data_IF_225107940963
#
_entry.id   IF_225107940963
#
_cell.length_a   1.000
_cell.length_b   1.000
_cell.length_c   1.000
_cell.angle_alpha   90.00
_cell.angle_beta   90.00
_cell.angle_gamma   90.00
#
_symmetry.space_group_name_H-M   'P 1'
#
loop_
_entity.id
_entity.type
_entity.pdbx_description
1 polymer ?
#
# COMPACT_ATOMS: atom_id res chain seq x y z
N UNK A 1 41.63 11.78 -72.07
CA UNK A 1 40.33 12.37 -71.66
C UNK A 1 39.22 11.32 -72.13
N UNK A 2 38.88 10.58 -71.41
CA UNK A 2 38.04 9.82 -72.09
C UNK A 2 36.48 10.56 -71.71
N UNK A 3 35.67 10.83 -72.46
CA UNK A 3 34.30 11.56 -72.14
C UNK A 3 33.52 10.16 -72.59
N UNK A 4 32.94 10.64 -71.35
CA UNK A 4 31.62 10.04 -70.42
C UNK A 4 30.42 10.61 -71.05
N UNK A 5 29.70 9.96 -71.94
CA UNK A 5 28.20 10.13 -72.71
C UNK A 5 28.07 10.01 -70.94
N UNK A 6 26.85 11.49 -71.07
CA UNK A 6 25.77 11.28 -70.03
C UNK A 6 24.75 10.49 -70.48
N UNK A 7 23.92 9.07 -70.44
CA UNK A 7 23.16 8.88 -70.69
C UNK A 7 21.51 9.46 -70.07
N UNK A 8 20.44 9.66 -70.18
CA UNK A 8 19.59 10.61 -69.63
C UNK A 8 18.73 9.57 -68.77
N UNK A 9 18.66 8.52 -69.26
CA UNK A 9 18.29 7.47 -68.44
C UNK A 9 18.74 6.88 -66.89
N UNK A 10 19.75 7.47 -66.77
CA UNK A 10 20.07 6.95 -65.69
C UNK A 10 20.05 8.12 -64.39
N UNK A 11 19.39 9.30 -65.04
CA UNK A 11 19.54 10.42 -64.05
C UNK A 11 17.86 10.90 -63.74
N UNK A 12 16.88 9.96 -64.21
CA UNK A 12 15.50 9.90 -64.46
C UNK A 12 15.29 8.69 -62.89
N UNK A 13 16.11 7.66 -63.10
CA UNK A 13 16.00 6.74 -62.28
C UNK A 13 16.10 7.18 -60.60
N UNK A 14 17.00 7.52 -60.70
CA UNK A 14 18.08 8.52 -58.93
C UNK A 14 17.23 9.34 -58.78
N UNK A 15 16.46 10.13 -60.04
CA UNK A 15 15.44 11.18 -58.60
C UNK A 15 13.91 10.73 -58.59
N UNK A 16 13.60 9.50 -59.41
CA UNK A 16 12.31 8.62 -58.40
C UNK A 16 12.44 8.03 -57.43
N UNK A 17 13.93 7.77 -56.77
CA UNK A 17 13.98 7.29 -55.38
C UNK A 17 13.87 7.90 -54.57
N UNK A 18 14.47 9.40 -54.76
CA UNK A 18 14.09 10.78 -54.05
C UNK A 18 12.86 10.87 -53.91
N UNK A 19 12.07 10.61 -54.77
CA UNK A 19 10.80 11.33 -54.72
C UNK A 19 9.68 10.55 -53.42
N UNK A 20 10.15 9.26 -53.74
CA UNK A 20 9.59 8.25 -53.16
C UNK A 20 9.59 8.45 -51.31
N UNK A 21 10.59 8.69 -51.15
CA UNK A 21 11.38 8.87 -49.61
C UNK A 21 11.21 9.92 -49.03
N UNK A 22 11.34 11.22 -50.09
CA UNK A 22 10.63 12.42 -49.24
C UNK A 22 8.92 12.37 -48.70
N UNK A 23 8.15 11.57 -49.43
CA UNK A 23 6.40 11.80 -49.00
C UNK A 23 6.47 10.62 -48.44
N UNK A 24 6.85 10.01 -48.07
CA UNK A 24 7.06 8.31 -46.78
C UNK A 24 7.73 9.12 -44.89
N UNK A 25 8.67 9.97 -45.33
CA UNK A 25 8.97 10.85 -44.28
C UNK A 25 7.81 11.49 -43.47
N UNK A 26 6.58 12.02 -44.35
CA UNK A 26 6.10 12.81 -43.34
C UNK A 26 4.83 11.61 -42.30
N UNK A 27 4.75 10.90 -43.08
CA UNK A 27 4.12 9.88 -41.85
C UNK A 27 4.79 8.99 -41.10
N UNK A 28 5.84 8.97 -41.04
CA UNK A 28 7.02 8.33 -40.12
C UNK A 28 7.24 9.10 -39.20
N UNK A 29 7.11 10.46 -38.84
CA UNK A 29 6.95 11.46 -37.81
C UNK A 29 5.83 11.49 -37.19
N UNK A 30 4.63 11.14 -37.75
CA UNK A 30 3.65 11.49 -37.17
C UNK A 30 3.44 10.05 -36.19
N UNK A 31 3.82 8.81 -36.55
CA UNK A 31 3.54 7.75 -35.62
C UNK A 31 4.83 7.26 -34.75
N UNK A 32 5.83 8.30 -35.40
CA UNK A 32 6.83 8.07 -33.78
C UNK A 32 6.45 9.11 -32.78
N UNK A 33 5.94 10.21 -33.68
CA UNK A 33 5.03 11.34 -32.11
C UNK A 33 4.52 10.22 -31.34
N UNK A 34 3.20 9.72 -32.05
CA UNK A 34 2.49 8.31 -31.06
C UNK A 34 2.99 7.51 -30.46
N UNK A 35 3.96 6.99 -31.00
CA UNK A 35 4.59 5.94 -30.29
C UNK A 35 5.57 6.52 -28.91
N UNK A 36 5.64 7.77 -29.03
CA UNK A 36 6.64 8.03 -28.32
C UNK A 36 5.46 8.69 -26.49
N UNK A 37 4.25 9.20 -27.43
CA UNK A 37 3.48 9.14 -26.09
C UNK A 37 2.94 8.08 -25.76
N UNK A 38 2.67 6.81 -26.72
CA UNK A 38 2.07 5.69 -26.02
C UNK A 38 3.74 4.97 -24.84
N UNK A 39 4.86 5.26 -25.32
CA UNK A 39 5.72 5.07 -24.21
C UNK A 39 5.47 5.76 -23.00
N UNK A 40 5.37 6.78 -22.76
CA UNK A 40 5.01 8.03 -21.71
C UNK A 40 3.73 7.18 -21.04
N UNK A 41 3.00 7.40 -21.59
CA UNK A 41 1.40 6.86 -21.14
C UNK A 41 1.77 5.31 -20.29
N UNK A 42 2.73 4.17 -20.89
CA UNK A 42 2.79 2.85 -20.23
C UNK A 42 3.90 2.97 -19.04
N UNK A 43 5.01 3.49 -19.28
CA UNK A 43 5.51 3.98 -17.94
C UNK A 43 4.64 4.75 -16.98
N UNK A 44 3.85 5.48 -17.09
CA UNK A 44 2.87 6.02 -15.76
C UNK A 44 2.01 5.11 -15.21
N UNK A 45 1.42 4.39 -16.64
CA UNK A 45 0.74 3.49 -16.39
C UNK A 45 1.71 2.04 -15.20
N UNK A 46 2.87 1.87 -15.88
CA UNK A 46 3.48 0.80 -14.74
C UNK A 46 3.64 1.17 -13.16
N UNK A 47 4.47 2.40 -13.47
CA UNK A 47 4.45 2.86 -11.92
C UNK A 47 3.32 3.00 -11.13
N UNK A 48 2.18 3.67 -11.49
CA UNK A 48 1.14 3.47 -10.92
C UNK A 48 0.23 1.93 -9.99
N UNK A 49 0.21 0.99 -11.32
CA UNK A 49 -0.09 -0.50 -10.99
C UNK A 49 0.89 -0.82 -9.93
N UNK A 50 2.07 -0.93 -9.60
CA UNK A 50 3.44 -1.27 -9.22
C UNK A 50 3.44 -0.74 -7.83
N UNK A 51 3.03 0.40 -7.49
CA UNK A 51 2.78 1.46 -6.42
C UNK A 51 1.10 0.95 -5.66
N UNK A 52 0.20 0.14 -6.44
CA UNK A 52 -1.26 0.04 -6.33
C UNK A 52 -0.85 -1.52 -5.55
N UNK A 53 0.10 -2.23 -5.93
CA UNK A 53 0.37 -3.36 -5.80
C UNK A 53 1.22 -3.49 -4.89
N UNK A 54 2.58 -2.75 -4.46
CA UNK A 54 2.81 -2.38 -2.94
C UNK A 54 1.87 -2.16 -2.20
N UNK A 55 1.10 -1.33 -2.26
CA UNK A 55 0.06 -0.93 -1.25
C UNK A 55 -0.55 -1.92 -0.94
N UNK A 56 -1.40 -2.62 -1.96
CA UNK A 56 -2.07 -4.04 -1.51
C UNK A 56 -1.77 -4.88 -0.47
N UNK A 57 -0.16 -5.10 -1.15
CA UNK A 57 1.20 -6.08 -0.38
C UNK A 57 0.77 -5.74 1.16
N UNK A 58 1.58 -4.28 1.45
CA UNK A 58 1.37 -3.87 2.61
C UNK A 58 0.17 -4.10 3.35
N UNK A 59 -1.06 -3.42 2.85
CA UNK A 59 -2.30 -3.84 3.51
C UNK A 59 -2.32 -5.21 4.36
N UNK A 60 -2.41 -6.04 3.17
CA UNK A 60 -2.22 -8.01 3.76
C UNK A 60 -1.54 -8.08 4.33
N UNK A 61 -0.13 -7.56 4.31
CA UNK A 61 0.77 -7.76 5.55
C UNK A 61 0.55 -7.42 6.77
N UNK A 62 -0.21 -6.04 6.85
CA UNK A 62 -0.81 -5.10 8.27
C UNK A 62 -2.22 -6.13 8.55
N UNK A 63 -3.00 -6.64 7.59
CA UNK A 63 -4.05 -7.48 8.38
C UNK A 63 -3.91 -8.89 8.66
N UNK A 64 -2.77 -9.61 8.27
CA UNK A 64 -2.06 -11.09 8.52
C UNK A 64 -1.98 -10.39 10.05
N UNK A 65 -0.68 -9.40 10.08
CA UNK A 65 -0.22 -9.40 11.67
C UNK A 65 -1.16 -8.95 12.76
N UNK A 66 -2.74 -8.04 12.17
CA UNK A 66 -3.65 -7.94 12.88
C UNK A 66 -4.81 -9.10 13.36
N UNK A 67 -4.63 -10.35 12.54
CA UNK A 67 -4.98 -11.25 12.66
C UNK A 67 -4.77 -12.11 13.68
N UNK A 68 -2.96 -12.66 13.47
CA UNK A 68 -2.42 -13.15 14.47
C UNK A 68 -2.61 -12.52 15.60
N UNK A 69 -2.36 -10.89 15.78
CA UNK A 69 -2.42 -10.37 17.81
C UNK A 69 -3.85 -10.84 17.60
N UNK A 70 -5.23 -10.96 17.08
CA UNK A 70 -6.24 -11.30 18.09
C UNK A 70 -6.32 -12.62 18.62
N UNK A 71 -6.23 -13.70 17.30
CA UNK A 71 -5.74 -15.24 17.30
C UNK A 71 -4.75 -15.34 18.87
N UNK A 72 -4.08 -14.66 18.69
CA UNK A 72 -2.97 -14.65 20.04
C UNK A 72 -3.14 -14.45 21.58
N UNK A 73 -4.30 -13.62 21.60
CA UNK A 73 -5.12 -13.28 22.63
C UNK A 73 -4.95 -11.88 23.17
N UNK A 74 -4.82 -10.74 22.20
CA UNK A 74 -4.64 -9.38 22.50
C UNK A 74 -5.88 -8.92 23.83
N UNK A 75 -5.16 -7.86 24.23
CA UNK A 75 -5.83 -7.35 25.51
C UNK A 75 -7.23 -6.50 24.55
N UNK A 76 -8.46 -6.69 25.25
CA UNK A 76 -9.64 -5.95 24.41
C UNK A 76 -9.83 -4.56 25.23
N UNK A 77 -9.79 -3.69 24.63
CA UNK A 77 -10.07 -2.34 25.27
C UNK A 77 -11.09 -1.89 25.18
N UNK A 78 -11.50 -1.35 26.45
CA UNK A 78 -12.86 -1.05 26.71
C UNK A 78 -12.73 0.78 27.55
N UNK A 79 -14.05 0.92 27.26
CA UNK A 79 -14.43 2.53 27.60
C UNK A 79 -14.05 2.89 29.35
N UNK A 80 -13.29 4.03 29.45
CA UNK A 80 -13.07 4.24 31.06
C UNK A 80 -14.31 4.80 31.93
N UNK A 81 -15.23 5.52 31.24
CA UNK A 81 -16.40 5.41 31.95
C UNK A 81 -17.46 4.41 32.36
N UNK A 82 -17.24 2.99 31.08
CA UNK A 82 -18.24 2.01 31.00
C UNK A 82 -17.48 1.09 30.65
N UNK A 83 -16.92 0.25 31.83
CA UNK A 83 -16.25 -0.93 31.06
C UNK A 83 -16.70 -2.39 30.81
N UNK A 84 -18.18 -2.05 30.35
CA UNK A 84 -18.78 -3.12 29.65
C UNK A 84 -18.93 -2.64 28.07
N UNK A 85 -18.51 -1.10 27.66
CA UNK A 85 -18.38 -0.79 26.35
C UNK A 85 -16.86 -1.07 25.72
N UNK A 86 -17.21 -2.13 24.56
CA UNK A 86 -15.70 -1.48 23.78
C UNK A 86 -15.66 0.00 23.28
N UNK A 87 -14.37 0.51 23.25
CA UNK A 87 -13.76 1.52 22.51
C UNK A 87 -12.74 1.30 21.54
N UNK A 88 -12.87 2.51 20.61
CA UNK A 88 -11.88 2.51 19.77
C UNK A 88 -9.80 2.50 20.13
N UNK A 89 -9.32 2.29 19.26
CA UNK A 89 -7.69 2.54 19.76
C UNK A 89 -7.19 4.00 19.20
N UNK A 90 -6.72 4.69 20.06
CA UNK A 90 -6.48 5.84 19.46
C UNK A 90 -4.83 5.98 19.79
N UNK A 91 -4.13 6.24 18.45
CA UNK A 91 -2.95 6.25 18.45
C UNK A 91 -2.00 7.74 19.10
N UNK A 92 -1.14 7.21 19.91
CA UNK A 92 -0.30 8.50 20.85
C UNK A 92 -0.91 8.47 21.78
N UNK A 93 -1.76 7.84 22.27
CA UNK A 93 -2.73 7.54 23.68
C UNK A 93 -2.26 6.78 24.57
N UNK A 94 -2.10 6.75 25.80
CA UNK A 94 -1.96 5.39 26.72
C UNK A 94 -3.29 4.68 26.87
N UNK A 95 -3.07 3.75 27.31
CA UNK A 95 -4.13 2.46 27.39
C UNK A 95 -3.84 2.26 28.98
N UNK A 96 -5.06 2.27 29.49
CA UNK A 96 -5.26 2.26 31.02
C UNK A 96 -5.81 0.43 31.69
N UNK A 97 -4.71 0.05 32.43
CA UNK A 97 -5.32 -1.01 32.85
C UNK A 97 -6.12 -0.98 34.08
N UNK A 98 -7.77 -1.68 33.95
CA UNK A 98 -8.72 -1.36 34.59
C UNK A 98 -8.73 -1.40 35.61
N UNK A 99 -8.25 -2.55 36.03
CA UNK A 99 -7.49 -3.22 37.47
C UNK A 99 -6.50 -2.20 38.00
N UNK A 100 -5.37 -2.17 37.67
CA UNK A 100 -4.26 -1.18 38.32
C UNK A 100 -4.48 0.34 38.14
N UNK A 101 -5.00 0.43 37.33
CA UNK A 101 -5.41 2.06 37.08
C UNK A 101 -3.92 2.45 36.30
N UNK A 102 -3.04 1.80 35.88
CA UNK A 102 -1.81 2.22 35.31
C UNK A 102 -1.82 1.90 33.96
N UNK A 103 -0.73 2.68 33.29
CA UNK A 103 -0.81 2.63 32.10
C UNK A 103 -0.28 0.95 31.65
N UNK A 104 -0.95 0.08 30.09
CA UNK A 104 -0.31 -0.84 29.89
C UNK A 104 1.75 -0.85 29.49
N UNK A 105 2.25 -1.80 30.41
CA UNK A 105 3.69 -1.75 29.67
C UNK A 105 3.76 -1.92 28.36
N UNK A 106 5.07 -1.64 27.58
CA UNK A 106 5.45 -1.31 26.25
C UNK A 106 5.61 -2.66 26.06
N UNK A 107 5.37 -3.15 24.43
CA UNK A 107 4.83 -4.23 23.74
C UNK A 107 3.74 -5.04 24.25
N UNK A 108 3.15 -4.90 25.42
CA UNK A 108 1.67 -5.18 25.27
C UNK A 108 0.84 -5.09 23.69
N UNK A 109 0.63 -6.20 23.35
CA UNK A 109 -0.78 -6.02 22.29
C UNK A 109 -2.24 -6.10 22.73
N UNK A 110 -2.60 -5.06 22.69
CA UNK A 110 -3.94 -4.47 22.70
C UNK A 110 -4.71 -4.32 21.38
N UNK A 111 -6.18 -4.07 21.33
CA UNK A 111 -7.23 -4.65 20.47
C UNK A 111 -8.28 -3.97 20.25
N UNK A 112 -9.22 -3.50 19.23
CA UNK A 112 -10.52 -2.98 19.69
C UNK A 112 -11.63 -3.81 19.37
N UNK A 113 -12.79 -3.12 19.29
CA UNK A 113 -14.01 -3.57 18.75
C UNK A 113 -14.27 -3.91 17.43
N UNK A 114 -13.64 -3.08 16.83
CA UNK A 114 -13.46 -2.45 15.19
C UNK A 114 -12.88 -3.05 14.15
N UNK A 115 -11.76 -3.70 14.74
CA UNK A 115 -10.77 -4.79 14.13
C UNK A 115 -9.22 -3.81 14.14
N UNK A 116 -9.13 -3.08 14.73
CA UNK A 116 -7.63 -2.54 15.53
C UNK A 116 -7.11 -3.18 15.90
N UNK A 117 -5.32 -3.79 15.63
CA UNK A 117 -4.48 -3.85 16.93
C UNK A 117 -3.27 -2.89 16.20
N UNK A 118 -3.23 -3.06 17.82
CA UNK A 118 -1.60 -2.04 18.09
C UNK A 118 -0.78 -2.99 19.32
N UNK A 119 0.77 -2.34 18.70
CA UNK A 119 1.78 -2.64 19.88
C UNK A 119 1.91 -1.56 20.83
N UNK A 120 1.78 -1.26 22.58
CA UNK A 120 2.20 -0.22 23.11
C UNK A 120 3.67 -0.14 22.86
N UNK A 121 3.96 1.03 22.37
CA UNK A 121 5.28 1.36 22.28
C UNK A 121 5.85 2.71 22.96
N UNK A 122 7.21 2.97 23.33
CA UNK A 122 7.40 4.21 24.07
C UNK A 122 7.19 5.23 23.61
N UNK A 123 6.52 6.54 23.87
CA UNK A 123 6.73 7.89 23.32
C UNK A 123 6.73 9.03 24.27
N UNK A 124 7.15 9.61 24.34
CA UNK A 124 7.25 10.97 25.12
C UNK A 124 7.09 10.22 26.34
N UNK A 125 8.30 9.75 26.75
CA UNK A 125 8.12 9.22 28.25
C UNK A 125 7.25 8.73 28.48
N UNK A 126 6.10 8.03 28.00
CA UNK A 126 4.87 6.88 28.40
C UNK A 126 4.64 5.87 27.38
N UNK A 127 4.20 4.92 27.90
CA UNK A 127 3.86 3.38 27.07
C UNK A 127 1.93 4.49 26.35
N UNK A 128 2.22 4.31 25.57
CA UNK A 128 1.17 4.93 23.82
C UNK A 128 1.33 4.06 23.16
N UNK A 129 -0.41 3.93 22.36
CA UNK A 129 -0.71 3.18 21.42
C UNK A 129 0.01 3.68 20.09
N UNK A 130 1.00 2.44 19.28
CA UNK A 130 1.42 2.64 18.41
C UNK A 130 1.55 0.88 17.32
N UNK A 131 2.26 1.02 16.55
CA UNK A 131 2.43 0.15 15.43
C UNK A 131 0.93 -0.36 14.67
N UNK A 132 -0.35 0.06 14.15
CA UNK A 132 -1.53 -0.42 14.53
C UNK A 132 -1.51 -0.78 13.64
N UNK A 133 -2.37 -2.13 13.15
CA UNK A 133 -2.60 -2.97 11.95
C UNK A 133 -4.40 -3.45 12.46
N UNK A 134 -5.04 -3.37 11.22
CA UNK A 134 -5.95 -3.77 10.49
C UNK A 134 -6.37 -4.91 10.10
N UNK A 135 -7.54 -5.63 10.29
CA UNK A 135 -7.56 -7.31 10.11
C UNK A 135 -8.91 -7.10 8.93
N UNK A 136 -9.64 -6.17 8.87
CA UNK A 136 -10.46 -6.49 7.87
C UNK A 136 -11.49 -7.46 8.34
N UNK A 137 -11.23 -8.82 8.97
CA UNK A 137 -12.16 -9.72 9.13
C UNK A 137 -12.85 -10.13 10.67
N UNK A 138 -14.43 -9.69 10.29
CA UNK A 138 -15.08 -9.49 11.29
C UNK A 138 -15.32 -10.98 12.38
N UNK A 139 -15.01 -11.74 11.85
CA UNK A 139 -15.05 -13.12 12.57
C UNK A 139 -13.90 -13.01 13.55
N UNK A 140 -12.64 -12.69 13.15
CA UNK A 140 -11.58 -13.27 14.22
C UNK A 140 -12.04 -11.82 15.75
N UNK A 141 -12.73 -11.04 15.12
CA UNK A 141 -12.73 -9.69 16.24
C UNK A 141 -14.45 -10.12 17.03
N UNK A 142 -15.34 -10.35 16.25
CA UNK A 142 -16.18 -10.83 17.36
C UNK A 142 -16.31 -11.93 17.76
N UNK A 143 -14.95 -13.60 17.96
CA UNK A 143 -14.63 -14.34 18.68
C UNK A 143 -13.87 -13.42 19.78
N UNK A 144 -12.73 -12.56 19.46
CA UNK A 144 -12.35 -11.80 20.66
C UNK A 144 -12.71 -11.30 21.86
N UNK A 145 -13.93 -10.58 21.03
CA UNK A 145 -15.13 -9.90 22.28
C UNK A 145 -15.76 -10.76 22.73
N UNK A 146 -16.13 -12.20 22.48
CA UNK A 146 -16.64 -13.28 23.13
C UNK A 146 -15.41 -13.74 24.57
N UNK A 147 -14.32 -13.31 24.07
CA UNK A 147 -12.97 -14.15 24.77
C UNK A 147 -13.06 -13.01 25.83
N UNK A 148 -13.50 -11.93 25.77
CA UNK A 148 -12.65 -10.47 26.17
C UNK A 148 -13.74 -10.65 27.64
N UNK A 149 -14.99 -10.97 27.05
CA UNK A 149 -16.20 -10.95 27.75
C UNK A 149 -16.00 -11.94 29.15
N UNK A 150 -15.77 -12.86 28.96
CA UNK A 150 -15.61 -14.27 29.65
C UNK A 150 -14.30 -14.27 30.77
N UNK A 151 -13.07 -13.49 29.85
CA UNK A 151 -11.92 -13.63 30.86
C UNK A 151 -11.15 -12.53 30.67
N UNK A 152 -11.12 -11.62 31.51
CA UNK A 152 -9.73 -10.44 31.66
C UNK A 152 -8.81 -11.41 32.04
N UNK A 153 -7.72 -11.39 31.38
CA UNK A 153 -6.42 -11.91 31.91
C UNK A 153 -5.39 -10.67 31.77
N UNK A 154 -4.99 -10.01 33.02
CA UNK A 154 -3.74 -8.86 32.96
C UNK A 154 -2.65 -9.48 32.00
N UNK A 155 -2.04 -8.80 31.30
CA UNK A 155 -0.92 -8.70 30.46
C UNK A 155 0.02 -9.04 30.96
N UNK A 156 0.44 -10.66 31.24
CA UNK A 156 1.80 -11.19 32.16
C UNK A 156 2.62 -9.87 31.59
N UNK A 157 3.91 -9.54 32.88
CA UNK A 157 4.95 -9.04 32.53
C UNK A 157 6.07 -9.58 32.26
#
# INVERSE_FOLDING_TARGET
MKHLERNPMTAVFFFGICVCLAFSSANIKANLSAVSQLQKTVRENSASVWQLQASQQAAEAQAEIAKQRYEKGCVMVVAMKDPNSFTSLSVGQPVIDRVRKTELPVGTIVCDANGNTARIVQGNNKPVVGEIAFTGDRKVVEEAKKRANKRYVLPNL
#
